data_IF_663917436762
#
_entry.id   IF_663917436762
#
_cell.length_a   1.000
_cell.length_b   1.000
_cell.length_c   1.000
_cell.angle_alpha   90.00
_cell.angle_beta   90.00
_cell.angle_gamma   90.00
#
_symmetry.space_group_name_H-M   'P 1'
#
loop_
_entity.id
_entity.type
_entity.pdbx_description
1 polymer ?
#
# COMPACT_ATOMS: atom_id res chain seq x y z
N UNK A 1 40.88 -3.62 -31.19
CA UNK A 1 40.49 -2.61 -31.24
C UNK A 1 38.48 -2.60 -31.15
N UNK A 2 38.00 -3.62 -31.96
CA UNK A 2 36.62 -4.11 -31.85
C UNK A 2 36.28 -4.75 -30.93
N UNK A 3 36.67 -5.45 -30.01
CA UNK A 3 36.29 -6.14 -28.57
C UNK A 3 36.16 -5.15 -27.49
N UNK A 4 36.97 -4.07 -27.75
CA UNK A 4 36.98 -3.00 -26.27
C UNK A 4 35.62 -2.06 -26.46
N UNK A 5 35.33 -1.94 -27.90
CA UNK A 5 34.33 -1.20 -28.90
C UNK A 5 32.75 -1.47 -28.36
N UNK A 6 33.12 -2.87 -28.34
CA UNK A 6 31.64 -4.12 -28.12
C UNK A 6 31.76 -4.10 -26.77
N UNK A 7 32.52 -4.18 -26.15
CA UNK A 7 32.46 -4.23 -24.42
C UNK A 7 31.44 -2.88 -23.81
N UNK A 8 32.33 -1.88 -24.57
CA UNK A 8 31.94 -0.33 -24.28
C UNK A 8 30.27 -0.14 -24.93
N UNK A 9 29.80 -0.57 -25.80
CA UNK A 9 28.61 -0.73 -26.28
C UNK A 9 27.57 -1.40 -25.83
N UNK A 10 27.92 -2.48 -24.84
CA UNK A 10 27.24 -3.38 -24.56
C UNK A 10 26.90 -3.05 -22.76
N UNK A 11 27.76 -2.83 -22.22
CA UNK A 11 27.48 -1.90 -21.26
C UNK A 11 27.15 -0.60 -21.06
N UNK A 12 27.47 0.22 -21.47
CA UNK A 12 26.54 1.59 -21.96
C UNK A 12 25.07 0.83 -22.32
N UNK A 13 24.48 0.40 -23.42
CA UNK A 13 23.17 -0.01 -23.56
C UNK A 13 22.43 -0.88 -22.02
N UNK A 14 23.31 -1.77 -21.74
CA UNK A 14 22.93 -2.29 -20.55
C UNK A 14 22.64 -1.53 -19.37
N UNK A 15 23.19 -0.51 -18.89
CA UNK A 15 23.07 0.54 -18.33
C UNK A 15 22.28 1.75 -18.77
N UNK A 16 21.81 1.97 -19.70
CA UNK A 16 20.79 2.66 -20.37
C UNK A 16 19.56 1.62 -20.35
N UNK A 17 19.88 0.61 -20.64
CA UNK A 17 18.16 -0.28 -20.20
C UNK A 17 18.13 -0.01 -18.52
N UNK A 18 18.73 -0.09 -17.90
CA UNK A 18 18.42 -0.28 -16.60
C UNK A 18 17.85 0.70 -15.81
N UNK A 19 18.37 2.22 -16.40
CA UNK A 19 17.68 3.73 -16.34
C UNK A 19 16.51 3.51 -16.81
N UNK A 20 16.20 3.26 -18.39
CA UNK A 20 14.91 3.26 -18.36
C UNK A 20 14.19 2.81 -17.78
N UNK A 21 14.40 1.79 -17.69
CA UNK A 21 13.26 0.53 -16.33
C UNK A 21 13.18 1.05 -15.44
N UNK A 22 14.44 1.82 -14.74
CA UNK A 22 13.92 2.02 -13.40
C UNK A 22 13.08 3.69 -13.40
N UNK A 23 13.21 4.23 -14.83
CA UNK A 23 12.33 5.42 -15.03
C UNK A 23 11.23 5.31 -15.13
N UNK A 24 10.53 4.17 -15.71
CA UNK A 24 9.25 3.41 -16.05
C UNK A 24 8.52 3.01 -14.59
N UNK A 25 9.27 2.41 -13.92
CA UNK A 25 9.15 1.74 -12.84
C UNK A 25 9.91 2.44 -11.27
N UNK A 26 9.86 4.29 -11.84
CA UNK A 26 10.23 5.01 -10.57
C UNK A 26 9.48 5.12 -9.07
N UNK A 27 8.06 5.12 -9.52
CA UNK A 27 6.55 4.94 -8.42
C UNK A 27 7.17 4.03 -7.40
N UNK A 28 7.31 2.77 -7.99
CA UNK A 28 7.81 1.49 -7.11
C UNK A 28 8.64 1.54 -7.04
N UNK A 29 9.58 1.85 -7.22
CA UNK A 29 10.64 1.84 -6.80
C UNK A 29 10.88 2.57 -6.05
N UNK A 30 10.80 4.08 -5.67
CA UNK A 30 10.41 4.91 -4.63
C UNK A 30 9.38 4.68 -3.33
N UNK A 31 8.92 3.08 -3.64
CA UNK A 31 7.74 3.08 -2.69
C UNK A 31 8.71 2.30 -1.51
N UNK A 32 9.83 1.43 -2.34
CA UNK A 32 11.21 0.90 -1.02
C UNK A 32 11.56 1.88 0.11
N UNK A 33 11.97 2.58 -0.35
CA UNK A 33 12.76 3.81 0.72
C UNK A 33 11.56 4.24 1.80
N UNK A 34 10.18 4.11 1.50
CA UNK A 34 9.15 4.62 1.80
C UNK A 34 8.57 3.69 3.38
N UNK A 35 8.28 2.37 2.47
CA UNK A 35 8.38 1.03 3.42
C UNK A 35 9.50 0.88 4.66
N UNK A 36 10.87 1.06 4.11
CA UNK A 36 11.93 1.13 4.49
C UNK A 36 11.66 2.37 5.97
N UNK A 37 11.66 3.21 5.76
CA UNK A 37 10.89 4.42 6.62
C UNK A 37 9.99 3.98 7.22
N UNK A 38 8.58 3.25 6.99
CA UNK A 38 7.90 2.43 8.14
C UNK A 38 8.02 1.99 8.75
N UNK A 39 8.91 0.69 8.43
CA UNK A 39 9.59 -0.12 9.34
C UNK A 39 10.57 0.43 10.55
N UNK A 40 11.74 1.36 10.10
CA UNK A 40 12.78 1.73 10.74
C UNK A 40 11.92 2.72 11.83
N UNK A 41 11.20 3.46 11.16
CA UNK A 41 10.57 4.93 12.26
C UNK A 41 9.29 4.12 12.96
N UNK A 42 8.11 3.55 12.53
CA UNK A 42 6.76 3.48 12.95
C UNK A 42 6.93 2.16 13.66
N UNK A 43 7.50 0.71 13.02
CA UNK A 43 7.12 -0.42 13.69
C UNK A 43 8.02 -1.06 14.29
N UNK A 44 9.33 -0.40 14.72
CA UNK A 44 9.85 -0.30 15.78
C UNK A 44 9.52 0.04 17.15
N UNK A 45 8.71 1.12 17.30
CA UNK A 45 7.79 2.08 18.44
C UNK A 45 6.52 1.01 18.95
N UNK A 46 6.00 0.42 17.96
CA UNK A 46 4.70 -0.43 18.03
C UNK A 46 5.15 -2.05 18.17
N UNK A 47 6.52 -2.62 17.98
CA UNK A 47 7.06 -3.98 18.13
C UNK A 47 7.60 -3.49 19.61
N UNK A 48 7.97 -2.49 20.17
CA UNK A 48 8.50 -2.57 21.19
C UNK A 48 6.90 -2.04 21.94
N UNK A 49 6.15 -1.36 22.57
CA UNK A 49 4.77 -1.02 22.90
C UNK A 49 4.25 -2.57 22.97
N UNK A 50 3.74 -3.38 21.88
CA UNK A 50 3.53 -4.59 22.04
C UNK A 50 3.82 -5.63 22.82
N UNK A 51 5.50 -5.19 22.99
CA UNK A 51 6.35 -6.07 24.11
C UNK A 51 6.01 -5.93 24.97
N UNK A 52 5.20 -4.81 25.71
CA UNK A 52 4.96 -3.71 27.24
C UNK A 52 3.75 -4.45 27.28
N UNK A 53 3.45 -6.22 27.79
CA UNK A 53 2.38 -6.45 28.47
C UNK A 53 2.08 -6.28 29.60
N UNK A 54 1.29 -5.02 30.64
CA UNK A 54 1.57 -5.31 31.86
C UNK A 54 1.00 -6.77 32.44
N UNK A 55 2.11 -7.17 33.48
CA UNK A 55 2.11 -8.32 34.11
C UNK A 55 1.46 -8.14 35.59
N UNK A 56 0.52 -8.96 35.78
CA UNK A 56 -0.15 -9.23 37.00
C UNK A 56 0.56 -9.54 38.55
N UNK A 57 1.98 -10.23 37.93
CA UNK A 57 2.13 -11.07 38.88
C UNK A 57 3.73 -10.41 38.57
N UNK A 58 5.06 -10.05 39.52
CA UNK A 58 6.37 -9.71 39.71
C UNK A 58 7.25 -11.20 39.81
N UNK A 59 7.59 -11.32 38.18
CA UNK A 59 8.99 -12.13 38.19
C UNK A 59 9.45 -12.27 36.77
N UNK A 60 10.76 -11.85 36.65
CA UNK A 60 11.65 -11.20 35.33
C UNK A 60 11.75 -12.36 34.10
N UNK A 61 11.50 -12.19 33.06
CA UNK A 61 12.31 -11.81 32.12
C UNK A 61 12.05 -11.44 30.41
N UNK A 62 12.68 -10.66 29.72
CA UNK A 62 12.67 -10.58 28.08
C UNK A 62 11.62 -9.52 27.55
N UNK A 63 11.85 -8.32 27.55
CA UNK A 63 10.75 -7.27 26.50
C UNK A 63 11.83 -8.03 24.95
N UNK A 64 10.15 -9.47 24.77
CA UNK A 64 10.06 -9.73 23.33
C UNK A 64 9.50 -9.13 22.41
N UNK A 65 10.30 -8.14 21.30
CA UNK A 65 9.53 -7.03 20.73
C UNK A 65 8.95 -8.36 19.44
N UNK A 66 7.90 -8.13 19.26
CA UNK A 66 6.72 -8.92 18.14
C UNK A 66 7.44 -8.93 16.76
N UNK A 67 7.66 -9.57 16.05
CA UNK A 67 7.74 -9.92 14.81
C UNK A 67 6.81 -9.01 13.72
N UNK A 68 5.68 -8.86 14.25
CA UNK A 68 4.55 -9.23 13.55
C UNK A 68 4.55 -7.82 12.22
N UNK A 69 4.68 -6.87 13.27
CA UNK A 69 4.56 -5.65 12.83
C UNK A 69 5.37 -4.89 11.43
N UNK A 70 6.92 -5.94 11.78
CA UNK A 70 7.62 -5.70 10.49
C UNK A 70 7.44 -6.71 8.97
N UNK A 71 6.87 -7.78 9.73
CA UNK A 71 6.19 -8.91 8.62
C UNK A 71 5.07 -8.06 7.81
N UNK A 72 4.21 -7.79 8.45
CA UNK A 72 3.66 -6.63 7.79
C UNK A 72 3.37 -5.83 6.76
N UNK A 73 4.76 -4.80 7.15
CA UNK A 73 5.42 -3.93 6.29
C UNK A 73 5.90 -4.47 4.77
N UNK A 74 6.42 -5.51 5.61
CA UNK A 74 7.65 -6.42 4.28
C UNK A 74 6.41 -7.04 3.13
N UNK A 75 5.29 -7.61 4.14
CA UNK A 75 4.60 -8.22 2.69
C UNK A 75 3.74 -7.57 2.26
N UNK A 76 3.46 -6.34 2.36
CA UNK A 76 2.61 -5.07 1.88
C UNK A 76 3.51 -4.79 0.68
N UNK A 77 4.68 -4.22 1.39
CA UNK A 77 5.99 -3.73 0.07
C UNK A 77 6.16 -4.67 -1.27
N UNK A 78 6.40 -6.52 -0.73
CA UNK A 78 6.66 -7.07 -1.48
C UNK A 78 5.35 -7.50 -2.69
N UNK A 79 4.07 -7.67 -1.81
CA UNK A 79 2.79 -7.77 -2.77
C UNK A 79 2.60 -6.37 -3.56
N UNK A 80 2.96 -5.08 -2.83
CA UNK A 80 2.65 -3.90 -4.03
C UNK A 80 3.56 -3.93 -4.78
N UNK A 81 4.82 -4.33 -4.88
CA UNK A 81 5.81 -4.28 -5.87
C UNK A 81 5.47 -5.02 -6.97
N UNK A 82 5.24 -6.51 -6.90
CA UNK A 82 4.49 -7.10 -7.85
C UNK A 82 3.40 -6.56 -8.09
N UNK A 83 2.12 -6.25 -8.07
CA UNK A 83 1.32 -5.92 -8.51
C UNK A 83 1.71 -4.15 -8.95
N UNK A 84 2.43 -3.37 -8.93
CA UNK A 84 3.67 -2.11 -9.08
C UNK A 84 3.85 -2.55 -10.27
N UNK A 85 5.18 -3.16 -10.38
CA UNK A 85 5.52 -3.95 -11.63
C UNK A 85 4.31 -3.81 -12.79
N UNK A 86 3.79 -4.87 -12.72
CA UNK A 86 2.54 -5.24 -13.58
C UNK A 86 1.39 -4.07 -14.09
N UNK A 87 1.01 -3.04 -13.46
CA UNK A 87 0.18 -1.80 -13.18
C UNK A 87 0.48 -0.60 -14.27
N UNK A 88 -0.31 -0.15 -15.14
CA UNK A 88 0.10 0.44 -16.16
C UNK A 88 -0.28 1.70 -15.02
N UNK A 89 0.55 3.13 -15.53
CA UNK A 89 -0.01 4.63 -15.09
C UNK A 89 -1.92 4.77 -15.26
N UNK A 90 -2.30 5.30 -14.44
CA UNK A 90 -1.61 6.02 -13.01
C UNK A 90 -1.65 4.88 -11.89
N UNK A 91 -1.67 3.75 -11.66
CA UNK A 91 -1.90 3.01 -10.35
C UNK A 91 -0.46 3.23 -9.65
N UNK A 92 0.67 2.94 -9.62
CA UNK A 92 2.37 3.35 -9.41
C UNK A 92 2.28 4.72 -8.95
N UNK A 93 1.70 5.84 -9.04
CA UNK A 93 1.88 6.89 -9.03
C UNK A 93 0.91 7.08 -7.65
N UNK A 94 -0.76 6.60 -7.60
CA UNK A 94 -1.51 6.67 -6.61
C UNK A 94 -0.80 5.81 -5.98
N UNK A 95 -0.03 4.53 -5.63
CA UNK A 95 0.24 3.94 -5.02
C UNK A 95 1.43 4.52 -4.24
N UNK A 96 2.20 5.27 -5.20
CA UNK A 96 3.59 5.77 -4.69
C UNK A 96 2.73 7.09 -3.86
N UNK A 97 1.82 7.78 -3.60
CA UNK A 97 1.45 8.82 -3.04
C UNK A 97 0.54 8.23 -1.55
N UNK A 98 0.08 7.00 -2.20
CA UNK A 98 -0.80 6.23 -0.17
C UNK A 98 0.81 5.63 0.50
N UNK A 99 1.77 5.10 0.13
CA UNK A 99 2.89 4.64 0.61
C UNK A 99 3.52 6.19 1.36
N UNK A 100 3.61 7.12 0.90
CA UNK A 100 3.89 8.49 1.42
C UNK A 100 3.32 9.06 2.42
N UNK A 101 1.74 8.90 2.28
CA UNK A 101 1.07 9.22 3.40
C UNK A 101 1.18 8.16 5.10
N UNK A 102 1.12 6.64 4.37
CA UNK A 102 1.52 5.38 5.60
C UNK A 102 2.64 6.15 6.07
N UNK A 103 3.63 6.49 5.67
CA UNK A 103 4.99 7.32 6.62
C UNK A 103 3.92 8.26 7.35
N UNK A 104 4.22 9.21 6.54
CA UNK A 104 4.19 10.67 7.03
C UNK A 104 2.94 10.84 7.90
N UNK A 105 1.65 10.48 7.73
CA UNK A 105 0.46 10.51 8.81
C UNK A 105 0.77 10.20 9.95
N UNK A 106 0.88 8.98 10.49
CA UNK A 106 1.36 8.34 11.72
C UNK A 106 2.35 9.18 12.47
N UNK A 107 3.84 9.64 11.22
CA UNK A 107 5.07 10.75 12.64
C UNK A 107 4.11 12.00 12.46
N UNK A 108 2.89 12.63 12.25
CA UNK A 108 2.46 14.11 12.26
C UNK A 108 1.88 13.84 13.53
N UNK A 109 0.90 12.52 13.50
CA UNK A 109 -0.06 12.51 14.63
C UNK A 109 0.61 11.16 15.42
N UNK A 110 1.13 11.73 16.51
CA UNK A 110 1.60 10.35 17.14
C UNK A 110 0.88 10.25 18.24
N UNK A 111 -0.08 10.65 18.52
CA UNK A 111 -1.18 10.42 19.18
C UNK A 111 -1.96 9.08 19.10
N UNK A 112 -2.31 8.70 18.01
CA UNK A 112 -2.98 7.96 16.87
C UNK A 112 -2.03 6.78 16.23
N UNK A 113 -0.62 7.09 16.59
CA UNK A 113 0.43 6.49 15.77
C UNK A 113 -0.31 5.08 15.21
N UNK A 114 -0.09 4.06 16.18
CA UNK A 114 -0.68 2.13 16.08
C UNK A 114 -1.79 2.10 15.36
N UNK A 115 -2.80 3.18 15.33
CA UNK A 115 -4.20 2.98 14.58
C UNK A 115 -4.04 3.66 13.31
N UNK A 116 -3.41 4.54 13.34
CA UNK A 116 -3.52 4.93 12.34
C UNK A 116 -2.30 4.19 11.21
N UNK A 117 -1.37 3.81 11.48
CA UNK A 117 -0.66 3.00 11.29
C UNK A 117 -1.41 1.35 10.36
N UNK A 118 -2.25 0.88 11.49
CA UNK A 118 -2.72 -0.30 11.27
C UNK A 118 -3.73 -0.03 9.91
N UNK A 119 -4.54 1.38 10.18
CA UNK A 119 -5.21 1.33 9.68
C UNK A 119 -5.21 1.28 8.08
N UNK A 120 -3.94 2.58 7.78
CA UNK A 120 -3.57 2.91 6.42
C UNK A 120 -3.05 1.74 5.79
N UNK A 121 -2.13 0.84 6.79
CA UNK A 121 -1.57 -0.49 5.89
C UNK A 121 -2.92 -1.48 5.60
N UNK A 122 -4.01 -1.52 6.54
CA UNK A 122 -5.13 -2.17 5.38
C UNK A 122 -5.61 -1.83 3.98
N UNK A 123 -6.05 -0.17 4.60
CA UNK A 123 -6.72 0.35 3.47
C UNK A 123 -5.36 0.30 1.93
N UNK A 124 -4.14 0.63 1.85
CA UNK A 124 -3.60 0.29 1.07
C UNK A 124 -3.29 -1.40 0.55
N UNK A 125 -3.42 -2.56 1.50
CA UNK A 125 -3.67 -3.85 1.00
C UNK A 125 -4.73 -3.96 0.52
N UNK A 126 -6.01 -3.49 0.34
CA UNK A 126 -7.28 -3.45 -0.09
C UNK A 126 -6.74 -2.91 -1.44
N UNK A 127 -6.67 -2.09 -1.88
CA UNK A 127 -6.57 -0.69 -2.80
C UNK A 127 -5.40 -1.74 -3.21
N UNK A 128 -3.98 -2.70 -3.21
CA UNK A 128 -3.14 -3.17 -3.94
C UNK A 128 -3.70 -4.38 -4.13
N UNK A 129 -4.78 -5.07 -3.61
CA UNK A 129 -5.57 -6.22 -4.02
C UNK A 129 -6.74 -5.87 -5.06
N UNK A 130 -7.13 -4.95 -5.03
CA UNK A 130 -7.99 -4.36 -6.53
C UNK A 130 -7.56 -4.49 -7.41
N UNK A 131 -6.24 -3.43 -6.93
CA UNK A 131 -5.09 -3.30 -8.67
C UNK A 131 -4.84 -4.99 -9.00
N UNK A 132 -4.63 -5.79 -8.32
CA UNK A 132 -4.59 -7.13 -8.39
C UNK A 132 -5.42 -7.71 -9.31
N UNK A 133 -6.72 -7.60 -8.44
CA UNK A 133 -7.80 -8.39 -9.37
C UNK A 133 -8.51 -7.77 -10.51
N UNK A 134 -8.10 -6.09 -10.67
CA UNK A 134 -8.18 -5.38 -12.17
C UNK A 134 -6.90 -5.79 -12.95
N UNK A 135 -6.08 -6.07 -12.63
CA UNK A 135 -4.52 -6.71 -13.58
C UNK A 135 -5.12 -7.98 -13.85
N UNK A 136 -5.93 -9.06 -13.36
CA UNK A 136 -6.27 -10.24 -13.59
C UNK A 136 -7.42 -9.78 -14.37
N UNK A 137 -8.36 -9.66 -13.92
CA UNK A 137 -9.38 -9.37 -14.84
C UNK A 137 -9.05 -8.64 -16.91
N UNK A 138 -7.78 -7.92 -16.56
CA UNK A 138 -7.54 -7.18 -18.07
C UNK A 138 -6.67 -8.50 -18.86
N UNK A 139 -6.03 -9.44 -17.92
CA UNK A 139 -5.46 -10.71 -18.64
C UNK A 139 -6.32 -11.74 -18.68
N UNK A 140 -6.90 -12.01 -18.16
CA UNK A 140 -8.16 -12.70 -18.51
C UNK A 140 -8.43 -12.88 -19.78
N UNK A 141 -8.71 -13.95 -20.72
CA UNK A 141 -9.27 -14.36 -22.05
C UNK A 141 -10.07 -15.91 -21.45
N UNK A 142 -11.15 -15.68 -21.97
CA UNK A 142 -12.22 -16.77 -21.43
C UNK A 142 -11.35 -17.94 -22.56
N UNK A 143 -11.07 -19.51 -21.78
CA UNK A 143 -10.87 -20.79 -23.10
C UNK A 143 -11.62 -20.55 -24.42
N UNK A 144 -11.34 -20.68 -25.31
CA UNK A 144 -12.17 -21.35 -26.04
C UNK A 144 -13.52 -21.91 -26.31
N UNK A 145 -12.90 -23.30 -25.07
CA UNK A 145 -13.76 -24.32 -24.71
C UNK A 145 -14.95 -23.58 -23.73
N UNK A 146 -14.74 -22.84 -22.68
CA UNK A 146 -15.78 -21.95 -21.92
C UNK A 146 -16.84 -20.97 -22.86
N UNK A 147 -15.58 -19.73 -23.95
CA UNK A 147 -16.67 -19.04 -25.06
C UNK A 147 -17.77 -20.32 -25.82
N UNK A 148 -17.28 -21.79 -26.22
CA UNK A 148 -18.21 -22.47 -27.09
C UNK A 148 -18.83 -22.97 -26.06
N UNK A 149 -18.83 -23.37 -24.96
CA UNK A 149 -19.98 -23.69 -24.02
C UNK A 149 -21.08 -22.22 -23.82
N UNK A 150 -20.71 -21.34 -23.67
CA UNK A 150 -21.44 -19.95 -23.32
C UNK A 150 -22.12 -19.71 -24.72
N UNK A 151 -21.72 -20.06 -26.00
CA UNK A 151 -22.31 -19.83 -27.60
C UNK A 151 -23.52 -20.84 -27.45
N UNK A 152 -23.07 -22.27 -26.75
CA UNK A 152 -24.60 -23.42 -26.73
C UNK A 152 -25.32 -22.98 -25.63
N UNK A 153 -25.06 -22.35 -24.62
CA UNK A 153 -26.29 -22.13 -23.69
C UNK A 153 -27.08 -20.85 -24.29
N UNK A 154 -26.37 -20.21 -25.07
CA UNK A 154 -27.26 -18.71 -25.13
C UNK A 154 -28.12 -19.24 -26.71
N UNK A 155 -27.73 -20.44 -27.24
CA UNK A 155 -28.88 -21.00 -28.42
C UNK A 155 -27.86 -20.12 -29.71
N UNK A 156 -26.64 -19.67 -29.37
CA UNK A 156 -26.18 -18.44 -31.20
C UNK A 156 -24.95 -18.66 -31.08
N UNK A 157 -24.39 -18.79 -32.20
CA UNK A 157 -23.32 -18.95 -32.53
C UNK A 157 -22.67 -16.92 -32.74
N UNK A 158 -21.42 -17.66 -31.91
CA UNK A 158 -20.32 -16.32 -31.34
C UNK A 158 -20.96 -15.80 -30.12
N UNK A 159 -21.99 -16.22 -29.95
CA UNK A 159 -23.00 -15.72 -28.71
C UNK A 159 -22.15 -15.19 -26.94
N UNK A 160 -21.03 -16.48 -27.15
CA UNK A 160 -19.61 -16.45 -25.76
C UNK A 160 -19.28 -15.01 -26.08
N UNK A 161 -18.26 -14.98 -27.13
CA UNK A 161 -17.40 -13.77 -27.53
C UNK A 161 -18.46 -12.16 -27.18
N UNK A 162 -19.27 -12.31 -28.15
CA UNK A 162 -20.22 -11.17 -27.44
C UNK A 162 -20.64 -10.95 -25.81
N UNK A 163 -20.37 -11.97 -25.02
CA UNK A 163 -21.46 -11.99 -23.81
C UNK A 163 -19.86 -11.50 -22.95
N UNK A 164 -18.79 -11.97 -23.67
CA UNK A 164 -17.09 -11.66 -22.66
C UNK A 164 -17.19 -10.48 -23.61
N UNK A 165 -16.97 -9.73 -24.49
CA UNK A 165 -16.85 -8.36 -24.70
C UNK A 165 -17.82 -7.60 -24.45
N UNK A 166 -19.15 -7.56 -24.07
CA UNK A 166 -19.98 -6.57 -23.21
C UNK A 166 -19.98 -7.18 -21.93
N UNK A 167 -19.39 -7.83 -21.15
CA UNK A 167 -18.99 -8.39 -19.80
C UNK A 167 -18.13 -7.05 -19.67
N UNK A 168 -16.82 -7.55 -20.40
CA UNK A 168 -15.31 -6.49 -20.39
C UNK A 168 -15.82 -4.81 -20.40
N UNK A 169 -16.57 -4.79 -21.22
CA UNK A 169 -17.04 -3.24 -21.95
C UNK A 169 -17.03 -3.03 -21.20
N UNK A 170 -18.28 -3.57 -20.20
CA UNK A 170 -19.32 -3.13 -18.66
C UNK A 170 -18.46 -2.86 -17.67
N UNK A 171 -17.83 -3.92 -17.44
CA UNK A 171 -17.08 -3.60 -16.07
C UNK A 171 -16.12 -3.23 -15.99
N UNK A 172 -15.06 -3.00 -16.79
CA UNK A 172 -13.56 -2.60 -17.05
C UNK A 172 -13.23 -1.04 -16.56
N UNK A 173 -14.46 -0.11 -16.98
CA UNK A 173 -14.73 1.57 -17.06
C UNK A 173 -15.09 1.59 -15.21
N UNK A 174 -15.94 1.05 -14.71
CA UNK A 174 -16.42 1.58 -13.22
C UNK A 174 -15.07 0.96 -12.57
N UNK A 175 -14.15 -0.71 -12.63
CA UNK A 175 -13.20 -0.62 -12.19
C UNK A 175 -12.07 0.15 -11.76
N UNK A 176 -11.59 0.77 -13.24
CA UNK A 176 -11.35 1.68 -13.47
C UNK A 176 -11.12 2.75 -12.61
N UNK A 177 -12.84 3.43 -12.59
CA UNK A 177 -12.84 5.00 -12.07
C UNK A 177 -13.04 4.63 -10.41
N UNK A 178 -13.15 3.07 -9.58
CA UNK A 178 -12.98 2.56 -8.37
C UNK A 178 -11.12 2.56 -7.85
N UNK A 179 -10.60 2.51 -8.64
CA UNK A 179 -8.89 2.43 -8.51
C UNK A 179 -8.55 3.14 -8.89
N UNK A 180 -8.83 4.51 -10.05
CA UNK A 180 -8.45 5.87 -9.83
C UNK A 180 -8.95 6.87 -8.78
N UNK A 181 -10.01 6.89 -8.66
CA UNK A 181 -10.56 8.24 -8.37
C UNK A 181 -11.08 7.36 -6.71
N UNK A 182 -12.14 6.43 -6.72
CA UNK A 182 -12.98 6.22 -5.76
C UNK A 182 -12.09 5.74 -4.32
N UNK A 183 -11.04 4.40 -4.44
CA UNK A 183 -10.11 4.26 -3.63
C UNK A 183 -8.79 4.74 -3.12
N UNK A 184 -8.60 5.86 -3.94
CA UNK A 184 -7.63 6.93 -3.50
C UNK A 184 -8.22 8.06 -2.76
N UNK A 185 -9.59 8.39 -3.64
CA UNK A 185 -10.42 9.55 -2.42
C UNK A 185 -10.59 8.78 -1.30
N UNK A 186 -10.96 7.77 -1.32
CA UNK A 186 -11.51 7.07 0.15
C UNK A 186 -10.20 7.24 1.45
N UNK A 187 -8.74 6.85 0.85
CA UNK A 187 -7.94 6.65 1.54
C UNK A 187 -7.21 8.58 1.51
N UNK A 188 -7.04 8.88 0.72
CA UNK A 188 -6.37 10.40 1.10
C UNK A 188 -7.74 11.38 1.62
N UNK A 189 -8.73 11.31 1.44
CA UNK A 189 -9.65 11.72 2.43
C UNK A 189 -9.84 11.39 3.93
N UNK A 190 -10.08 10.24 4.05
CA UNK A 190 -9.47 9.36 5.33
C UNK A 190 -8.31 10.48 5.99
N UNK A 191 -6.81 10.27 5.78
CA UNK A 191 -5.66 10.68 6.05
C UNK A 191 -6.44 11.66 6.18
N UNK A 192 -6.65 13.52 5.30
CA UNK A 192 -7.36 14.84 5.45
C UNK A 192 -8.22 14.80 6.79
N UNK A 193 -9.29 14.22 7.03
CA UNK A 193 -10.11 14.05 7.84
C UNK A 193 -9.14 14.00 9.46
N UNK A 194 -8.22 13.07 9.42
CA UNK A 194 -7.25 13.01 10.51
C UNK A 194 -7.07 13.96 10.85
N UNK A 195 -5.90 14.84 9.88
CA UNK A 195 -5.72 16.12 10.02
C UNK A 195 -6.35 17.20 10.09
N UNK A 196 -7.80 17.39 9.68
CA UNK A 196 -8.64 18.27 10.21
C UNK A 196 -9.02 18.25 11.56
N UNK A 197 -9.57 16.50 12.33
CA UNK A 197 -9.68 16.63 13.35
C UNK A 197 -8.48 16.96 14.48
N UNK A 198 -7.47 16.56 14.56
CA UNK A 198 -6.05 17.01 14.95
C UNK A 198 -5.76 18.45 14.94
N UNK A 199 -6.15 19.63 13.62
CA UNK A 199 -5.99 20.82 13.75
C UNK A 199 -7.37 21.50 14.66
N UNK A 200 -8.06 21.04 14.72
CA UNK A 200 -9.20 21.33 15.55
C UNK A 200 -9.17 21.31 17.17
N UNK A 201 -8.77 20.21 17.58
CA UNK A 201 -8.36 19.87 19.11
C UNK A 201 -7.03 21.00 19.71
N UNK A 202 -6.45 21.49 18.87
CA UNK A 202 -4.82 22.63 19.88
C UNK A 202 -4.39 21.90 20.88
N UNK A 203 -4.20 20.52 20.42
CA UNK A 203 -3.38 19.96 21.55
C UNK A 203 -2.30 19.97 21.07
N UNK A 204 -0.80 19.95 21.65
CA UNK A 204 0.27 19.99 21.14
C UNK A 204 0.56 18.68 20.49
N UNK A 205 1.16 18.63 18.64
CA UNK A 205 1.12 17.38 18.27
C UNK A 205 1.90 16.46 18.62
N UNK A 206 2.97 17.08 19.43
CA UNK A 206 4.28 16.16 20.33
C UNK A 206 3.46 15.48 21.72
N UNK A 207 2.70 15.61 22.31
CA UNK A 207 1.93 15.15 23.52
C UNK A 207 1.73 13.65 23.53
N UNK A 208 2.58 12.82 23.99
CA UNK A 208 1.94 11.54 24.08
C UNK A 208 0.78 11.54 25.52
N UNK A 209 0.13 10.17 24.92
CA UNK A 209 -1.18 9.62 25.81
C UNK A 209 -0.70 9.98 27.42
N UNK A 210 0.86 9.44 27.59
CA UNK A 210 1.27 9.26 29.25
C UNK A 210 1.51 10.68 29.57
N UNK A 211 1.39 11.75 28.92
CA UNK A 211 2.07 13.35 29.07
C UNK A 211 0.40 13.82 29.49
N UNK A 212 -0.49 13.08 28.53
CA UNK A 212 -2.06 13.79 29.11
C UNK A 212 -2.30 13.63 30.44
N UNK A 213 -1.99 12.26 30.36
CA UNK A 213 -2.97 11.43 31.48
C UNK A 213 -2.02 12.27 32.86
N UNK A 214 -0.93 12.31 32.57
CA UNK A 214 -0.11 13.01 33.70
C UNK A 214 -0.44 14.59 34.25
N UNK A 215 -0.93 15.36 33.15
CA UNK A 215 -1.05 16.38 33.04
C UNK A 215 -2.69 16.38 33.83
N UNK A 216 -3.88 15.62 33.04
CA UNK A 216 -5.01 15.41 33.97
C UNK A 216 -5.06 15.01 35.03
N UNK A 217 -3.99 13.85 35.47
CA UNK A 217 -3.91 13.49 37.37
C UNK A 217 -3.48 14.36 37.69
N UNK A 218 -2.89 15.35 37.36
CA UNK A 218 -2.10 16.72 38.30
C UNK A 218 -3.27 17.77 38.56
N UNK A 219 -4.21 17.66 37.13
CA UNK A 219 -5.31 18.51 37.49
C UNK A 219 -6.59 18.31 38.94
N UNK A 220 -6.10 17.25 39.10
CA UNK A 220 -7.29 16.63 40.56
C UNK A 220 -6.95 16.59 41.69
N UNK A 221 -5.73 17.22 41.98
CA UNK A 221 -4.85 17.81 43.39
C UNK A 221 -4.82 18.91 43.67
N UNK A 222 -5.67 19.90 43.32
CA UNK A 222 -6.30 21.42 43.65
C UNK A 222 -7.70 21.60 43.72
#
# INVERSE_FOLDING_TARGET
MGALLDVLILTANGFLAVLYWLTDHAPVALSWPLAVGVVALLDTEVSRRAGHRPRRYTRGKAQRESPAAYLGTLLLALFWTAVGLAAPPPIPLIGLGMWGCLLLTPLTIPMEREHLLSRLKWMLTVYAAAAAAFLLLLRSELSPQALAAWSRSLGRPGGGEALESAVISSVVPYAALMLWVIGPLMYFGYVAQRFAVHAKTRVNPWQTVEERIRQLRGRGET
#
